data_IF_399982356932
#
_entry.id   IF_399982356932
#
_cell.length_a   1.000
_cell.length_b   1.000
_cell.length_c   1.000
_cell.angle_alpha   90.00
_cell.angle_beta   90.00
_cell.angle_gamma   90.00
#
_symmetry.space_group_name_H-M   'P 1'
#
loop_
_entity.id
_entity.type
_entity.pdbx_description
1 polymer ?
#
# COMPACT_ATOMS: atom_id res chain seq x y z
N UNK A 1 74.30 -2.42 -20.56
CA UNK A 1 72.99 -1.08 -20.71
C UNK A 1 71.62 -2.07 -20.33
N UNK A 2 71.41 -2.34 -18.89
CA UNK A 2 70.30 -3.21 -18.57
C UNK A 2 68.89 -1.84 -18.38
N UNK A 3 67.80 -1.61 -19.06
CA UNK A 3 66.47 -1.40 -19.05
C UNK A 3 65.90 -2.19 -18.43
N UNK A 4 65.96 -1.83 -17.12
CA UNK A 4 64.63 -2.33 -15.86
C UNK A 4 62.93 -1.76 -16.58
N UNK A 5 62.45 -2.52 -17.18
CA UNK A 5 61.07 -2.53 -17.11
C UNK A 5 60.38 -2.57 -15.87
N UNK A 6 60.24 -1.45 -14.91
CA UNK A 6 59.11 -1.55 -13.77
C UNK A 6 57.94 -2.01 -14.12
N UNK A 7 57.63 -2.82 -13.82
CA UNK A 7 55.68 -3.22 -14.04
C UNK A 7 54.99 -2.35 -12.77
N UNK A 8 54.24 -1.36 -13.39
CA UNK A 8 53.51 -1.08 -12.34
C UNK A 8 52.19 -1.65 -11.84
N UNK A 9 52.39 -2.54 -11.17
CA UNK A 9 51.15 -3.12 -10.32
C UNK A 9 49.74 -2.40 -10.27
N UNK A 10 49.25 -2.37 -10.97
CA UNK A 10 47.49 -1.97 -11.07
C UNK A 10 47.64 -2.19 -9.89
N UNK A 11 47.24 -1.47 -8.65
CA UNK A 11 46.78 -2.46 -7.15
C UNK A 11 44.76 -1.92 -7.46
N UNK A 12 43.96 -3.50 -7.31
CA UNK A 12 42.79 -3.32 -7.79
C UNK A 12 42.51 -2.57 -6.19
N UNK A 13 41.93 -1.34 -6.29
CA UNK A 13 40.71 -0.93 -5.46
C UNK A 13 39.42 -2.09 -5.06
N UNK A 14 39.33 -2.15 -4.10
CA UNK A 14 38.27 -2.75 -3.84
C UNK A 14 37.21 -2.18 -4.20
N UNK A 15 36.64 -2.25 -5.25
CA UNK A 15 34.97 -1.93 -5.88
C UNK A 15 34.73 -2.41 -4.35
N UNK A 16 33.90 -0.97 -3.68
CA UNK A 16 32.80 -0.47 -2.88
C UNK A 16 31.72 -1.84 -2.78
N UNK A 17 31.38 -2.80 -2.67
CA UNK A 17 30.34 -3.97 -2.06
C UNK A 17 29.47 -2.99 -1.55
N UNK A 18 28.47 -1.82 -1.61
CA UNK A 18 27.88 -1.58 -0.41
C UNK A 18 26.86 -0.37 -1.27
N UNK A 19 26.42 -0.70 -2.74
CA UNK A 19 25.02 -0.46 -3.09
C UNK A 19 24.17 -1.06 -2.29
N UNK A 20 23.55 -0.31 -1.50
CA UNK A 20 22.23 -1.28 -0.92
C UNK A 20 21.19 -1.07 -2.19
N UNK A 21 20.96 -1.78 -2.68
CA UNK A 21 19.95 -2.12 -3.51
C UNK A 21 18.43 -2.24 -2.52
N UNK A 22 18.66 -2.05 -1.24
CA UNK A 22 17.64 -1.83 -0.66
C UNK A 22 17.16 -0.33 -0.14
N UNK A 23 17.84 0.84 -0.98
CA UNK A 23 17.26 2.37 -0.78
C UNK A 23 16.18 2.76 -2.08
N UNK A 24 16.23 1.47 -2.80
CA UNK A 24 15.42 2.15 -4.37
C UNK A 24 14.01 1.70 -3.70
N UNK A 25 13.60 2.88 -3.42
CA UNK A 25 11.96 2.52 -3.27
C UNK A 25 11.16 2.40 -4.66
N UNK A 26 10.37 1.17 -4.78
CA UNK A 26 9.82 1.15 -6.10
C UNK A 26 9.02 2.19 -6.27
N UNK A 27 8.63 2.60 -7.71
CA UNK A 27 8.20 3.76 -8.05
C UNK A 27 7.05 3.41 -8.57
N UNK A 28 6.28 3.38 -7.37
CA UNK A 28 4.97 3.50 -7.18
C UNK A 28 3.71 4.51 -8.37
N UNK A 29 3.25 4.22 -9.07
CA UNK A 29 2.67 5.12 -10.08
C UNK A 29 1.13 4.71 -11.00
N UNK A 30 0.32 5.19 -11.29
CA UNK A 30 -0.76 5.33 -11.39
C UNK A 30 -0.15 5.21 -13.42
N UNK A 31 -0.45 4.05 -13.78
CA UNK A 31 -0.52 3.77 -15.52
C UNK A 31 -1.45 3.87 -16.14
N UNK A 32 -1.29 4.13 -17.23
CA UNK A 32 -2.81 4.08 -18.31
C UNK A 32 -3.18 2.71 -18.52
N UNK A 33 -2.16 1.70 -18.93
CA UNK A 33 -2.46 0.20 -18.63
C UNK A 33 -2.92 -0.76 -17.53
N UNK A 34 -2.60 0.11 -15.89
CA UNK A 34 -2.97 -0.31 -15.00
C UNK A 34 -4.63 0.33 -14.61
N UNK A 35 -5.16 1.44 -15.16
CA UNK A 35 -6.23 1.66 -15.03
C UNK A 35 -7.09 0.93 -15.96
N UNK A 36 -6.47 0.79 -17.14
CA UNK A 36 -7.31 0.05 -18.50
C UNK A 36 -7.69 -1.61 -18.42
N UNK A 37 -6.76 -2.22 -16.94
CA UNK A 37 -7.09 -3.32 -16.41
C UNK A 37 -8.27 -3.55 -15.57
N UNK A 38 -8.59 -2.27 -14.59
CA UNK A 38 -9.68 -2.37 -13.89
C UNK A 38 -11.01 -3.17 -14.45
N UNK A 39 -11.87 -3.69 -13.40
CA UNK A 39 -13.16 -3.89 -13.78
C UNK A 39 -13.84 -2.52 -13.33
N UNK A 40 -15.03 -2.80 -14.30
CA UNK A 40 -16.38 -0.85 -14.27
C UNK A 40 -16.36 -1.14 -12.60
N UNK A 41 -16.58 -1.88 -11.82
CA UNK A 41 -17.01 -1.55 -10.29
C UNK A 41 -15.11 -1.10 -9.96
N UNK A 42 -13.74 -1.48 -10.21
CA UNK A 42 -12.88 -1.35 -9.41
C UNK A 42 -12.65 0.47 -10.06
N UNK A 43 -12.91 0.64 -11.53
CA UNK A 43 -13.04 2.02 -12.06
C UNK A 43 -13.54 3.15 -11.66
N UNK A 44 -14.48 2.53 -11.12
CA UNK A 44 -16.08 3.49 -10.76
C UNK A 44 -15.47 4.18 -9.43
N UNK A 45 -15.16 3.24 -8.27
CA UNK A 45 -14.51 3.10 -7.30
C UNK A 45 -13.44 4.49 -7.29
N UNK A 46 -12.33 3.77 -7.90
CA UNK A 46 -10.89 4.34 -7.97
C UNK A 46 -10.54 6.15 -8.47
N UNK A 47 -11.25 5.55 -10.00
CA UNK A 47 -11.53 6.75 -10.94
C UNK A 47 -12.44 7.89 -10.82
N UNK A 48 -13.53 7.49 -10.19
CA UNK A 48 -14.90 8.49 -9.74
C UNK A 48 -15.25 8.33 -9.09
N UNK A 49 -14.59 8.61 -8.17
CA UNK A 49 -14.71 8.35 -6.21
C UNK A 49 -15.90 8.04 -5.77
N UNK A 50 -16.65 6.36 -6.42
CA UNK A 50 -17.80 5.56 -6.30
C UNK A 50 -17.52 4.86 -4.87
N UNK A 51 -18.53 4.23 -4.40
CA UNK A 51 -18.38 3.42 -3.10
C UNK A 51 -19.21 2.47 -3.48
N UNK A 52 -18.57 1.16 -2.80
CA UNK A 52 -19.12 0.05 -3.25
C UNK A 52 -20.35 0.03 -2.01
N UNK A 53 -21.53 -1.48 -2.47
CA UNK A 53 -22.59 -1.69 -1.66
C UNK A 53 -21.65 -1.62 -0.88
N UNK A 54 -22.40 -1.48 0.58
CA UNK A 54 -22.27 -2.31 1.93
C UNK A 54 -22.30 -3.97 1.54
N UNK A 55 -20.77 -4.55 2.78
CA UNK A 55 -21.43 -5.65 2.55
C UNK A 55 -20.75 -6.47 1.27
N UNK A 56 -20.49 -6.42 0.44
CA UNK A 56 -20.33 -6.85 -0.94
C UNK A 56 -18.92 -6.61 -1.46
N UNK A 57 -18.04 -6.25 -0.34
CA UNK A 57 -16.06 -6.29 -0.70
C UNK A 57 -15.73 -7.73 -1.19
N UNK A 58 -15.14 -8.14 -1.91
CA UNK A 58 -14.70 -9.19 -1.30
C UNK A 58 -13.55 -9.70 -0.72
N UNK A 59 -12.83 -8.51 -0.04
CA UNK A 59 -11.94 -8.48 0.98
C UNK A 59 -12.54 -8.02 2.70
N UNK A 60 -13.92 -7.87 2.29
CA UNK A 60 -14.57 -7.54 3.97
C UNK A 60 -14.08 -8.71 4.78
N UNK A 61 -14.40 -9.78 4.70
CA UNK A 61 -14.41 -11.02 5.72
C UNK A 61 -13.13 -12.08 5.46
N UNK A 62 -12.00 -11.24 4.65
CA UNK A 62 -10.40 -11.60 4.77
C UNK A 62 -9.90 -11.40 5.88
N UNK A 63 -9.33 -12.40 6.28
CA UNK A 63 -8.69 -12.68 7.89
C UNK A 63 -7.08 -13.11 7.24
N UNK A 64 -6.55 -13.58 6.36
CA UNK A 64 -5.17 -13.92 5.77
C UNK A 64 -4.52 -12.92 6.78
N UNK A 65 -3.30 -13.25 6.72
CA UNK A 65 -2.04 -12.50 7.03
C UNK A 65 -1.37 -12.07 5.67
N UNK A 66 -1.27 -10.43 5.81
CA UNK A 66 -0.63 -9.96 4.45
C UNK A 66 -1.46 -8.58 4.03
N UNK A 67 -0.70 -7.83 3.17
CA UNK A 67 -0.95 -6.58 3.34
C UNK A 67 -1.99 -6.24 1.91
N UNK A 68 -2.38 -5.09 2.14
CA UNK A 68 -3.40 -4.45 0.96
C UNK A 68 -2.80 -3.42 -0.12
N UNK A 69 -2.83 -3.52 -0.75
CA UNK A 69 -2.00 -2.86 -1.93
C UNK A 69 -2.67 -2.11 -2.79
N UNK A 70 -2.85 -0.97 -3.47
CA UNK A 70 -3.52 0.27 -3.99
C UNK A 70 -4.14 -0.88 -5.36
N UNK A 71 -5.32 -0.83 -5.57
CA UNK A 71 -5.20 -1.83 -7.05
C UNK A 71 -4.55 -1.59 -8.26
N UNK A 72 -4.52 0.02 -8.21
CA UNK A 72 -3.85 0.40 -9.64
C UNK A 72 -2.31 0.92 -9.38
N UNK A 73 -1.76 1.34 -8.79
CA UNK A 73 -0.17 1.81 -8.33
C UNK A 73 0.44 0.50 -7.87
N UNK A 74 -0.35 0.10 -7.10
CA UNK A 74 0.14 -1.14 -6.14
C UNK A 74 1.21 -0.77 -5.13
N UNK A 75 1.09 0.32 -4.59
CA UNK A 75 1.28 1.02 -3.07
C UNK A 75 0.72 0.32 -2.33
N UNK A 76 1.83 -0.60 -1.12
CA UNK A 76 1.54 -0.61 0.18
C UNK A 76 0.41 0.46 1.12
N UNK A 77 -1.12 -0.16 1.02
CA UNK A 77 -1.61 0.82 1.82
C UNK A 77 -1.80 0.39 3.10
N UNK A 78 -2.30 -0.76 3.88
CA UNK A 78 -2.69 -1.39 5.04
C UNK A 78 -2.25 -2.76 5.30
N UNK A 79 -2.15 -3.14 6.46
CA UNK A 79 -1.68 -4.22 7.10
C UNK A 79 -2.66 -4.90 7.35
N UNK A 80 -2.77 -6.58 7.44
CA UNK A 80 -3.60 -7.30 7.95
C UNK A 80 -3.98 -7.04 9.50
N UNK A 81 -2.56 -7.09 9.92
CA UNK A 81 -2.76 -6.19 11.81
C UNK A 81 -3.55 -5.37 12.22
N UNK A 82 -3.54 -4.58 11.45
CA UNK A 82 -4.39 -3.22 11.47
C UNK A 82 -6.09 -3.19 11.19
N UNK A 83 -6.48 -4.49 10.64
CA UNK A 83 -7.63 -4.41 10.23
C UNK A 83 -8.89 -4.96 11.58
N UNK A 84 -9.66 -4.57 11.33
CA UNK A 84 -10.64 -4.92 12.40
C UNK A 84 -12.13 -4.75 11.89
N UNK A 85 -12.87 -5.45 12.72
CA UNK A 85 -14.25 -5.77 12.56
C UNK A 85 -15.32 -4.82 12.78
N UNK A 86 -15.27 -3.14 12.22
CA UNK A 86 -16.46 -2.12 12.77
C UNK A 86 -17.74 -2.69 13.02
N UNK A 87 -18.19 -3.31 11.84
CA UNK A 87 -19.77 -3.83 11.57
C UNK A 87 -20.14 -2.56 10.77
N UNK A 88 -19.24 -2.02 9.58
CA UNK A 88 -19.88 -0.66 8.89
C UNK A 88 -20.10 -1.73 7.94
N UNK A 89 -19.24 -2.41 7.18
CA UNK A 89 -20.06 -3.05 5.74
C UNK A 89 -18.89 -3.12 4.59
N UNK A 90 -17.92 -1.89 5.19
CA UNK A 90 -16.99 -2.49 4.32
C UNK A 90 -14.94 -2.23 5.15
N UNK A 91 -13.73 -2.87 4.60
CA UNK A 91 -12.83 -3.35 5.10
C UNK A 91 -12.36 -1.74 5.77
N UNK A 92 -12.24 -2.38 6.94
CA UNK A 92 -11.79 -0.91 8.48
C UNK A 92 -10.39 -1.60 8.93
N UNK A 93 -9.63 -0.55 8.44
CA UNK A 93 -8.23 -0.46 9.57
C UNK A 93 -7.87 0.33 10.04
N UNK A 94 -7.27 0.54 11.41
CA UNK A 94 -6.66 1.59 12.12
C UNK A 94 -5.75 2.30 11.84
N UNK A 95 -4.68 2.09 11.22
CA UNK A 95 -3.89 3.16 10.43
C UNK A 95 -3.61 2.78 8.92
N UNK A 96 -2.45 3.50 7.93
CA UNK A 96 -2.04 3.38 7.01
C UNK A 96 -0.94 2.53 7.68
N UNK A 97 -0.11 1.32 6.77
CA UNK A 97 0.78 0.85 6.85
C UNK A 97 2.36 1.57 6.75
N UNK A 98 2.28 2.90 5.97
CA UNK A 98 2.59 3.92 5.60
C UNK A 98 2.56 5.04 5.59
N UNK A 99 2.28 5.61 6.62
CA UNK A 99 1.37 7.45 6.58
C UNK A 99 1.66 8.05 5.61
N UNK A 100 3.07 8.51 4.79
CA UNK A 100 3.00 8.92 3.36
C UNK A 100 2.75 8.19 2.35
N UNK A 101 1.67 6.65 1.99
CA UNK A 101 1.71 6.33 1.25
C UNK A 101 0.02 6.49 0.95
N UNK A 102 -0.66 7.10 1.71
CA UNK A 102 -2.31 7.93 1.67
C UNK A 102 -2.21 9.70 1.95
N UNK A 103 -3.00 10.12 0.85
CA UNK A 103 -3.69 11.54 1.31
C UNK A 103 -5.09 11.74 2.29
N UNK A 104 -4.87 12.93 2.79
CA UNK A 104 -6.35 12.91 3.26
C UNK A 104 -6.94 14.39 2.80
N UNK A 105 -8.00 14.43 2.40
CA UNK A 105 -8.56 15.29 2.12
C UNK A 105 -9.92 15.69 2.30
N UNK A 106 -10.14 17.48 2.20
CA UNK A 106 -12.12 17.55 3.01
C UNK A 106 -12.87 17.20 1.72
N UNK A 107 -13.97 16.23 2.34
CA UNK A 107 -14.90 15.75 1.27
C UNK A 107 -16.42 16.61 1.95
N UNK A 108 -16.85 17.04 0.95
CA UNK A 108 -18.27 18.23 1.27
C UNK A 108 -19.12 17.48 0.68
N UNK A 109 -19.20 16.20 -0.16
CA UNK A 109 -20.43 15.58 -1.13
C UNK A 109 -21.24 14.98 -0.17
N UNK A 110 -22.38 14.86 -1.00
CA UNK A 110 -23.52 14.32 -0.19
C UNK A 110 -24.18 14.92 1.45
N UNK A 111 -23.81 16.40 1.05
CA UNK A 111 -24.43 16.80 2.09
C UNK A 111 -23.94 16.70 3.96
N UNK A 112 -22.75 15.99 3.58
CA UNK A 112 -21.94 15.79 4.64
C UNK A 112 -20.19 15.99 4.62
N UNK A 113 -19.72 16.38 5.77
CA UNK A 113 -18.39 17.02 6.16
C UNK A 113 -17.27 15.58 6.15
N UNK A 114 -16.49 15.16 5.29
CA UNK A 114 -15.69 14.19 5.44
C UNK A 114 -14.94 14.33 5.03
N UNK A 115 -14.03 13.08 5.94
CA UNK A 115 -11.90 13.40 5.22
C UNK A 115 -12.01 11.76 4.60
N UNK A 116 -11.84 12.09 3.18
CA UNK A 116 -11.64 11.17 2.19
C UNK A 116 -10.37 10.81 1.94
N UNK A 117 -9.90 9.40 1.81
CA UNK A 117 -8.27 9.41 1.83
C UNK A 117 -8.44 8.30 0.22
N UNK A 118 -6.90 9.02 -0.24
CA UNK A 118 -6.28 8.55 -1.41
C UNK A 118 -5.68 7.93 -1.25
N UNK A 119 -4.86 6.94 -2.49
CA UNK A 119 -3.42 6.93 -2.33
C UNK A 119 -2.31 7.96 -3.17
N UNK A 120 -1.14 7.85 -2.25
CA UNK A 120 -0.75 8.91 -2.65
C UNK A 120 -0.26 9.29 -3.88
N UNK A 121 0.65 7.79 -4.54
CA UNK A 121 1.07 7.84 -5.65
C UNK A 121 0.16 7.29 -7.18
N UNK A 122 -0.94 6.56 -6.51
CA UNK A 122 -2.28 6.17 -7.86
C UNK A 122 -3.01 7.01 -7.83
N UNK A 123 -3.13 7.59 -6.65
CA UNK A 123 -4.16 8.85 -6.84
C UNK A 123 -5.66 8.31 -6.79
N UNK A 124 -5.82 7.07 -6.54
CA UNK A 124 -6.75 6.21 -6.59
C UNK A 124 -7.83 6.84 -5.26
N UNK A 125 -8.83 6.68 -5.43
CA UNK A 125 -10.71 6.83 -4.13
C UNK A 125 -10.23 5.96 -3.44
N UNK A 126 -9.63 5.62 -2.12
CA UNK A 126 -10.15 4.38 -1.24
C UNK A 126 -10.99 4.45 -0.34
N UNK A 127 -11.40 5.50 0.38
CA UNK A 127 -12.42 5.74 1.19
C UNK A 127 -12.29 6.50 2.42
N UNK A 128 -13.25 6.69 3.17
CA UNK A 128 -13.13 7.70 4.28
C UNK A 128 -12.28 7.15 5.68
N UNK A 129 -11.85 7.94 6.21
CA UNK A 129 -11.48 8.00 7.65
C UNK A 129 -12.71 8.53 8.53
N UNK A 130 -12.50 8.08 9.77
CA UNK A 130 -13.62 8.39 10.75
C UNK A 130 -12.44 8.31 12.57
N UNK A 131 -13.24 8.98 12.96
CA UNK A 131 -12.33 9.31 14.76
C UNK A 131 -13.08 8.28 15.31
N UNK A 132 -13.94 7.43 15.23
CA UNK A 132 -15.00 6.59 16.13
C UNK A 132 -14.40 5.12 15.92
N UNK A 133 -12.84 5.11 15.16
CA UNK A 133 -11.91 3.44 15.84
C UNK A 133 -12.00 3.37 17.16
N UNK A 134 -11.00 2.04 17.17
CA UNK A 134 -10.96 1.60 18.38
C UNK A 134 -9.82 2.50 19.44
N UNK A 135 -10.20 3.04 20.50
CA UNK A 135 -9.55 3.93 21.33
C UNK A 135 -8.50 3.51 21.71
N UNK A 136 -8.05 2.15 22.16
CA UNK A 136 -6.66 1.75 22.63
C UNK A 136 -5.44 1.40 21.38
N UNK A 137 -6.05 1.47 20.22
CA UNK A 137 -5.05 1.59 18.95
C UNK A 137 -5.30 2.75 17.84
N UNK A 138 -5.33 4.01 18.51
CA UNK A 138 -5.11 5.35 18.09
C UNK A 138 -6.64 5.88 17.62
N UNK A 139 -7.41 5.35 17.76
CA UNK A 139 -9.18 6.10 17.65
C UNK A 139 -9.65 6.02 16.11
N UNK A 140 -9.09 5.72 15.20
CA UNK A 140 -9.34 5.96 13.89
C UNK A 140 -9.94 4.69 13.20
N UNK A 141 -10.96 5.22 12.18
CA UNK A 141 -11.43 3.63 11.11
C UNK A 141 -11.40 4.62 9.94
N UNK A 142 -10.45 3.77 8.82
CA UNK A 142 -10.23 3.89 8.04
C UNK A 142 -10.96 2.48 6.89
N UNK A 143 -11.98 3.38 6.88
CA UNK A 143 -13.12 2.71 5.94
C UNK A 143 -13.18 2.47 4.35
N UNK A 144 -12.19 1.72 3.84
CA UNK A 144 -12.00 1.42 2.71
C UNK A 144 -12.60 0.55 1.45
N UNK A 145 -12.68 1.17 0.33
CA UNK A 145 -13.59 0.12 -0.53
C UNK A 145 -12.33 -1.31 -1.04
N UNK A 146 -13.30 -2.32 -0.82
CA UNK A 146 -12.30 -3.61 -1.09
C UNK A 146 -12.06 -3.65 -3.07
N UNK A 147 -12.78 -2.44 -3.56
CA UNK A 147 -12.96 -2.18 -4.98
C UNK A 147 -11.28 -1.54 -5.05
N UNK A 148 -10.84 -0.66 -4.41
CA UNK A 148 -9.49 -0.19 -4.26
C UNK A 148 -8.43 -0.96 -3.82
N UNK A 149 -8.60 -1.94 -3.60
CA UNK A 149 -7.47 -2.82 -2.76
C UNK A 149 -7.10 -3.87 -3.79
N UNK A 150 -5.52 -4.37 -3.68
CA UNK A 150 -5.68 -5.74 -4.24
C UNK A 150 -4.52 -6.68 -2.41
N UNK A 151 -5.29 -7.63 -2.53
CA UNK A 151 -4.18 -8.42 -1.25
C UNK A 151 -3.50 -8.88 -1.84
N UNK A 152 -2.13 -9.07 -0.72
CA UNK A 152 -1.08 -10.00 -1.08
C UNK A 152 -1.06 -10.61 0.25
N UNK A 153 -0.97 -11.95 0.29
CA UNK A 153 -0.90 -13.01 0.96
C UNK A 153 0.54 -12.52 1.49
N UNK A 154 0.96 -12.76 3.04
CA UNK A 154 2.16 -13.21 3.42
C UNK A 154 3.44 -13.58 2.97
N UNK A 155 2.86 -15.10 2.17
CA UNK A 155 3.66 -16.03 1.67
C UNK A 155 4.24 -15.69 0.66
N UNK A 156 3.68 -14.66 -0.10
CA UNK A 156 3.54 -13.98 -1.68
C UNK A 156 4.57 -12.71 -1.39
N UNK A 157 4.51 -11.83 -0.26
CA UNK A 157 4.94 -10.26 -0.15
C UNK A 157 6.50 -10.15 -0.78
N UNK A 158 7.36 -11.28 -0.32
CA UNK A 158 8.83 -11.14 -0.98
C UNK A 158 8.77 -11.38 -2.30
N UNK A 159 8.09 -12.23 -2.98
CA UNK A 159 8.45 -12.64 -4.30
C UNK A 159 7.86 -11.35 -4.79
N UNK A 160 6.72 -10.38 -4.77
CA UNK A 160 6.07 -9.62 -5.20
C UNK A 160 6.80 -8.04 -5.08
N UNK A 161 8.03 -7.94 -4.18
CA UNK A 161 8.60 -7.06 -3.58
C UNK A 161 7.94 -5.78 -2.43
N UNK A 162 7.75 -6.83 -1.52
CA UNK A 162 7.13 -6.05 -0.57
C UNK A 162 7.50 -6.83 1.19
N UNK A 163 8.69 -7.76 0.67
CA UNK A 163 9.45 -8.11 2.15
C UNK A 163 9.66 -7.36 3.18
N UNK A 164 9.91 -5.76 2.63
CA UNK A 164 10.15 -4.99 3.45
C UNK A 164 9.00 -4.95 5.04
N UNK A 165 7.83 -5.22 4.33
CA UNK A 165 6.76 -5.08 5.18
C UNK A 165 6.83 -6.32 6.06
N UNK A 166 7.02 -7.52 5.97
CA UNK A 166 6.94 -8.69 6.72
C UNK A 166 6.79 -8.71 7.91
N UNK A 167 7.62 -7.56 9.08
CA UNK A 167 7.75 -7.68 10.12
C UNK A 167 6.13 -6.77 10.74
N UNK A 168 5.74 -6.06 9.62
CA UNK A 168 4.69 -5.79 9.90
C UNK A 168 3.33 -6.11 9.95
N UNK A 169 3.61 -7.67 9.20
CA UNK A 169 2.68 -8.55 9.28
C UNK A 169 2.56 -9.67 10.13
N UNK A 170 2.24 -10.08 11.43
CA UNK A 170 2.22 -10.68 12.13
C UNK A 170 0.88 -11.88 12.12
N UNK A 171 1.66 -13.20 12.87
CA UNK A 171 0.86 -14.06 12.93
C UNK A 171 -0.05 -13.67 13.16
N UNK A 172 -1.76 -14.26 12.35
CA UNK A 172 -2.80 -14.07 12.79
C UNK A 172 -2.96 -15.10 13.92
N UNK A 173 -2.54 -15.39 15.49
CA UNK A 173 -2.93 -16.23 16.41
C UNK A 173 -4.64 -16.49 16.30
#
# INVERSE_FOLDING_TARGET
MHARLQYLTLTHLPTRAGDNESDVMPNYRKTPEAVARLTPEQYRVTQQSGTEAPGTGELLDNHEPGIYVDIVSGEPLFASSDKFESGCGWPSFTKPIEPRNVNELKDASHGMIRTEVRSAAGDSHLGHVFDDGPPDRGGLRYCINSASLRFVHRDEMEAQGYGAYLNQVEDVK
#
